data_IF_861100310474
#
_entry.id   IF_861100310474
#
_cell.length_a   1.000
_cell.length_b   1.000
_cell.length_c   1.000
_cell.angle_alpha   90.00
_cell.angle_beta   90.00
_cell.angle_gamma   90.00
#
_symmetry.space_group_name_H-M   'P 1'
#
loop_
_entity.id
_entity.type
_entity.pdbx_description
1 polymer ?
#
# COMPACT_ATOMS: atom_id res chain seq x y z
N UNK A 1 36.69 82.71 97.15
CA UNK A 1 37.26 82.57 95.42
C UNK A 1 36.54 81.46 95.42
N UNK A 2 35.61 81.59 94.32
CA UNK A 2 35.97 81.15 92.51
C UNK A 2 37.20 80.11 92.65
N UNK A 3 36.56 78.85 91.15
CA UNK A 3 36.71 78.61 90.39
C UNK A 3 35.85 77.42 90.30
N UNK A 4 34.44 77.10 89.40
CA UNK A 4 34.15 77.06 88.45
C UNK A 4 34.57 75.26 87.45
N UNK A 5 33.33 74.79 87.21
CA UNK A 5 32.91 73.98 86.57
C UNK A 5 33.41 73.62 85.30
N UNK A 6 33.86 71.76 84.80
CA UNK A 6 32.79 71.68 84.00
C UNK A 6 32.45 69.78 84.31
N UNK A 7 30.68 70.51 83.31
CA UNK A 7 29.95 69.55 83.26
C UNK A 7 30.50 68.73 81.98
N UNK A 8 30.57 67.48 82.20
CA UNK A 8 31.23 66.65 81.96
C UNK A 8 29.54 65.72 81.09
N UNK A 9 29.03 65.99 79.87
CA UNK A 9 28.46 64.81 79.29
C UNK A 9 29.25 64.18 78.05
N UNK A 10 28.56 62.95 79.06
CA UNK A 10 28.68 61.65 78.47
C UNK A 10 27.24 61.18 77.27
N UNK A 11 27.88 61.70 76.54
CA UNK A 11 27.14 61.11 75.43
C UNK A 11 27.10 59.28 75.16
N UNK A 12 25.62 58.68 75.63
CA UNK A 12 25.74 56.86 75.28
C UNK A 12 25.33 56.32 73.93
N UNK A 13 26.42 56.36 73.32
CA UNK A 13 26.14 55.66 72.30
C UNK A 13 26.12 54.18 72.24
N UNK A 14 24.47 53.86 72.10
CA UNK A 14 24.11 52.78 72.19
C UNK A 14 24.35 51.97 70.41
N UNK A 15 25.48 51.25 70.16
CA UNK A 15 25.53 50.90 69.27
C UNK A 15 24.84 49.50 69.27
N UNK A 16 23.27 49.69 68.99
CA UNK A 16 22.56 48.34 68.09
C UNK A 16 23.50 48.04 67.36
N UNK A 17 24.08 46.83 67.60
CA UNK A 17 24.82 46.23 66.22
C UNK A 17 23.68 45.04 66.69
N UNK A 18 22.31 45.47 66.02
CA UNK A 18 21.20 44.73 65.25
C UNK A 18 21.95 44.04 64.57
N UNK A 19 22.01 42.46 64.64
CA UNK A 19 22.09 41.68 64.13
C UNK A 19 21.02 41.83 62.98
N UNK A 20 21.61 42.12 61.87
CA UNK A 20 20.27 41.56 60.76
C UNK A 20 20.34 40.24 60.41
N UNK A 21 19.87 39.57 61.42
CA UNK A 21 19.58 37.52 61.23
C UNK A 21 19.08 38.13 59.46
N UNK A 22 19.60 37.55 58.73
CA UNK A 22 18.86 37.25 57.44
C UNK A 22 17.87 36.33 57.42
N UNK A 23 16.47 36.77 56.87
CA UNK A 23 15.65 36.09 56.73
C UNK A 23 16.32 34.41 56.54
N UNK A 24 15.22 33.10 56.83
CA UNK A 24 15.69 31.86 56.58
C UNK A 24 15.67 31.51 55.22
N UNK A 25 16.22 30.69 54.51
CA UNK A 25 16.42 30.12 53.25
C UNK A 25 14.55 29.73 53.07
N UNK A 26 13.88 30.12 51.93
CA UNK A 26 12.39 29.70 51.16
C UNK A 26 13.18 28.48 50.80
N UNK A 27 12.41 27.61 51.31
CA UNK A 27 12.25 26.17 50.30
C UNK A 27 11.57 26.15 48.97
N UNK A 28 11.88 24.91 48.69
CA UNK A 28 10.48 24.98 46.89
C UNK A 28 9.13 23.98 48.32
N UNK A 29 7.98 25.05 47.48
CA UNK A 29 7.04 24.66 47.84
C UNK A 29 6.57 23.09 47.54
N UNK A 30 5.77 21.97 47.93
CA UNK A 30 5.70 20.82 48.21
C UNK A 30 4.66 20.28 46.52
N UNK A 31 5.69 20.21 45.39
CA UNK A 31 4.97 19.85 44.12
C UNK A 31 4.51 18.68 44.38
N UNK A 32 3.34 18.28 43.82
CA UNK A 32 2.49 16.79 43.65
C UNK A 32 3.75 16.40 42.22
N UNK A 33 4.00 15.04 42.17
CA UNK A 33 4.83 14.70 41.33
C UNK A 33 4.20 14.76 40.00
N UNK A 34 4.59 15.11 38.93
CA UNK A 34 3.98 14.40 37.45
C UNK A 34 3.34 13.30 37.59
N UNK A 35 1.63 13.57 36.98
CA UNK A 35 0.80 12.08 36.83
C UNK A 35 0.92 11.63 35.28
N UNK A 36 0.90 10.84 35.46
CA UNK A 36 0.86 9.86 33.86
C UNK A 36 0.26 8.64 33.62
N UNK A 37 -0.08 8.35 32.42
CA UNK A 37 -0.96 7.43 32.18
C UNK A 37 -0.72 6.88 30.32
N UNK A 38 -0.67 5.53 30.37
CA UNK A 38 -0.77 5.44 28.73
C UNK A 38 -1.67 4.06 28.79
N UNK A 39 -1.71 4.34 27.34
CA UNK A 39 -2.61 3.14 27.09
C UNK A 39 -2.23 2.54 25.70
N UNK A 40 -2.00 1.20 25.46
CA UNK A 40 -1.59 0.71 24.25
C UNK A 40 -2.68 0.02 23.28
N UNK A 41 -2.79 0.37 22.24
CA UNK A 41 -4.36 -0.40 20.75
C UNK A 41 -3.80 -0.98 20.06
N UNK A 42 -4.70 -2.13 19.39
CA UNK A 42 -4.45 -2.51 17.89
C UNK A 42 -5.11 -1.69 17.00
N UNK A 43 -4.85 -1.68 15.76
CA UNK A 43 -5.21 -1.28 15.18
C UNK A 43 -5.73 -2.47 13.64
N UNK A 44 -6.64 -2.76 13.21
CA UNK A 44 -6.59 -3.90 12.30
C UNK A 44 -7.93 -3.47 12.04
N UNK A 45 -7.62 -3.85 9.92
CA UNK A 45 -8.53 -4.33 9.30
C UNK A 45 -8.88 -5.24 8.51
N UNK A 46 -10.15 -5.65 8.59
CA UNK A 46 -10.64 -6.92 7.74
C UNK A 46 -11.55 -6.30 6.67
N UNK A 47 -11.00 -6.71 5.69
CA UNK A 47 -11.25 -6.44 4.17
C UNK A 47 -12.32 -7.23 3.87
N UNK A 48 -13.15 -8.59 4.58
CA UNK A 48 -13.90 -9.07 4.37
C UNK A 48 -15.03 -9.09 3.69
N UNK A 49 -15.41 -7.69 4.20
CA UNK A 49 -16.88 -7.36 3.27
C UNK A 49 -16.62 -6.60 2.56
N UNK A 50 -14.79 -6.21 2.01
CA UNK A 50 -15.07 -5.39 0.77
C UNK A 50 -14.75 -6.39 -0.22
N UNK A 51 -14.32 -7.53 -0.23
CA UNK A 51 -14.33 -8.98 -1.19
C UNK A 51 -15.47 -9.39 -1.59
N UNK A 52 -16.47 -9.55 -0.74
CA UNK A 52 -17.74 -10.06 -1.11
C UNK A 52 -18.44 -9.27 -1.72
N UNK A 53 -18.36 -7.99 -1.78
CA UNK A 53 -19.08 -6.74 -2.84
C UNK A 53 -18.20 -6.48 -3.80
N UNK A 54 -17.11 -6.69 -3.77
CA UNK A 54 -16.43 -6.89 -5.31
C UNK A 54 -16.06 -8.34 -5.93
N UNK A 55 -16.76 -9.26 -5.78
CA UNK A 55 -16.86 -10.62 -6.01
C UNK A 55 -18.29 -10.68 -6.89
N UNK A 56 -18.46 -11.28 -8.51
CA UNK A 56 -19.45 -11.91 -8.66
C UNK A 56 -19.13 -12.57 -9.32
N UNK A 57 -20.11 -13.73 -8.82
CA UNK A 57 -20.28 -15.24 -9.80
C UNK A 57 -22.17 -15.94 -10.42
N UNK A 58 -21.64 -15.69 -11.82
CA UNK A 58 -23.26 -16.12 -12.11
C UNK A 58 -23.32 -17.12 -11.87
N UNK A 59 -25.05 -17.35 -11.67
CA UNK A 59 -25.47 -18.38 -11.03
C UNK A 59 -26.38 -19.27 -12.63
N UNK A 60 -25.98 -18.46 -13.53
CA UNK A 60 -26.68 -18.97 -14.79
C UNK A 60 -25.45 -20.28 -15.47
N UNK A 61 -24.03 -19.92 -15.00
CA UNK A 61 -23.02 -20.90 -15.45
C UNK A 61 -22.49 -21.68 -14.12
N UNK A 62 -23.10 -22.21 -13.71
CA UNK A 62 -21.97 -23.46 -12.54
C UNK A 62 -21.54 -23.41 -13.36
N UNK A 63 -20.26 -23.67 -11.93
CA UNK A 63 -18.91 -24.26 -12.62
C UNK A 63 -19.01 -25.38 -12.22
N UNK A 64 -18.35 -26.73 -12.53
CA UNK A 64 -18.24 -28.09 -12.79
C UNK A 64 -17.04 -28.22 -12.10
N UNK A 65 -17.25 -29.32 -10.76
CA UNK A 65 -16.49 -29.40 -10.03
C UNK A 65 -14.87 -30.76 -10.93
N UNK A 66 -13.62 -30.70 -11.04
CA UNK A 66 -12.73 -30.85 -12.16
C UNK A 66 -12.64 -30.76 -13.58
N UNK A 67 -13.38 -29.36 -13.30
CA UNK A 67 -13.16 -27.80 -14.56
C UNK A 67 -11.55 -28.07 -15.03
N UNK A 68 -11.14 -27.78 -15.92
CA UNK A 68 -9.96 -27.11 -16.51
C UNK A 68 -9.60 -26.01 -16.64
N UNK A 69 -8.82 -25.11 -16.28
CA UNK A 69 -8.52 -23.80 -16.00
C UNK A 69 -6.70 -23.64 -16.81
N UNK A 70 -6.85 -22.61 -17.18
CA UNK A 70 -5.67 -21.84 -17.72
C UNK A 70 -5.72 -20.47 -17.23
N UNK A 71 -4.01 -19.92 -17.01
CA UNK A 71 -3.78 -18.71 -16.18
C UNK A 71 -3.57 -18.05 -17.35
N UNK A 72 -4.08 -16.73 -17.91
CA UNK A 72 -3.77 -15.78 -19.14
C UNK A 72 -2.94 -14.36 -17.76
N UNK A 73 -2.42 -14.12 -18.38
CA UNK A 73 -1.66 -12.60 -17.97
C UNK A 73 -1.33 -11.47 -18.94
N UNK A 74 -1.30 -10.61 -19.09
CA UNK A 74 -1.30 -9.65 -20.11
C UNK A 74 0.51 -9.51 -20.56
N UNK A 75 0.96 -9.27 -21.66
CA UNK A 75 2.10 -8.84 -21.82
C UNK A 75 2.69 -8.14 -21.68
N UNK A 76 1.91 -7.21 -21.24
CA UNK A 76 3.16 -5.59 -19.84
C UNK A 76 3.66 -6.75 -19.07
N UNK A 77 3.71 -7.12 -18.45
CA UNK A 77 3.81 -8.07 -17.53
C UNK A 77 5.15 -9.01 -18.07
N UNK A 78 5.20 -9.59 -19.27
CA UNK A 78 6.08 -10.25 -19.59
C UNK A 78 7.19 -9.41 -20.41
N UNK A 79 6.94 -8.04 -20.89
CA UNK A 79 7.96 -7.58 -21.61
C UNK A 79 9.14 -7.73 -20.91
N UNK A 80 9.12 -7.34 -19.23
CA UNK A 80 10.02 -7.09 -18.06
C UNK A 80 10.94 -7.88 -18.22
N UNK A 81 10.77 -9.38 -18.94
CA UNK A 81 12.12 -10.50 -18.92
C UNK A 81 13.07 -9.98 -19.90
N UNK A 82 12.76 -9.14 -20.90
CA UNK A 82 13.29 -8.98 -21.88
C UNK A 82 15.02 -7.66 -22.20
N UNK A 83 15.38 -7.61 -20.89
CA UNK A 83 16.07 -6.00 -20.72
C UNK A 83 17.09 -6.28 -19.86
N UNK A 84 18.03 -6.93 -20.07
CA UNK A 84 19.10 -7.37 -18.72
C UNK A 84 19.73 -6.45 -18.50
N UNK A 85 19.79 -5.25 -19.25
CA UNK A 85 21.01 -3.71 -19.54
C UNK A 85 20.46 -2.62 -18.72
N UNK A 86 19.08 -2.61 -17.54
CA UNK A 86 18.57 -1.44 -16.77
C UNK A 86 19.43 -1.55 -15.55
N UNK A 87 20.75 -1.19 -15.33
CA UNK A 87 21.33 -1.47 -13.79
C UNK A 87 20.58 -0.26 -13.32
N UNK A 88 20.10 -0.73 -11.88
CA UNK A 88 19.87 0.26 -11.18
C UNK A 88 18.40 1.36 -11.03
N UNK A 89 17.82 0.41 -10.02
CA UNK A 89 16.10 1.35 -9.57
C UNK A 89 14.81 0.42 -10.66
N UNK A 90 14.00 0.20 -10.32
CA UNK A 90 12.59 -0.44 -10.23
C UNK A 90 11.87 -1.30 -10.85
N UNK A 91 13.01 -1.99 -11.40
CA UNK A 91 11.45 -3.29 -11.74
C UNK A 91 11.78 -4.89 -11.12
N UNK A 92 10.83 -5.12 -9.93
CA UNK A 92 10.72 -6.36 -9.19
C UNK A 92 9.00 -6.85 -9.39
N UNK A 93 8.54 -6.35 -9.90
CA UNK A 93 7.11 -7.02 -10.18
C UNK A 93 6.93 -8.41 -11.19
N UNK A 94 7.63 -8.82 -11.73
CA UNK A 94 7.73 -10.06 -12.18
C UNK A 94 7.80 -11.25 -10.92
N UNK A 95 9.01 -11.04 -9.97
CA UNK A 95 9.07 -12.18 -9.10
C UNK A 95 7.90 -12.25 -8.06
N UNK A 96 6.91 -11.09 -7.96
CA UNK A 96 6.14 -11.03 -7.23
C UNK A 96 4.82 -11.72 -7.77
N UNK A 97 4.94 -11.54 -8.75
CA UNK A 97 3.22 -11.79 -9.37
C UNK A 97 4.13 -13.63 -9.92
N UNK A 98 4.86 -14.37 -9.60
CA UNK A 98 5.03 -15.40 -9.56
C UNK A 98 5.17 -16.09 -8.43
N UNK A 99 4.91 -15.37 -6.67
CA UNK A 99 3.98 -16.00 -6.06
C UNK A 99 2.90 -15.72 -5.85
N UNK A 100 1.89 -15.13 -6.53
CA UNK A 100 0.80 -14.39 -6.93
C UNK A 100 0.11 -15.79 -7.70
N UNK A 101 0.77 -16.04 -8.52
CA UNK A 101 0.70 -17.10 -9.04
C UNK A 101 0.68 -18.35 -8.93
N UNK A 102 2.03 -19.29 -8.38
CA UNK A 102 1.69 -20.20 -7.55
C UNK A 102 0.37 -20.31 -6.05
N UNK A 103 0.22 -18.82 -5.73
CA UNK A 103 -0.93 -18.83 -4.38
C UNK A 103 -1.87 -19.15 -5.27
N UNK A 104 -2.53 -18.61 -6.46
CA UNK A 104 -3.33 -18.92 -7.35
C UNK A 104 -4.05 -20.26 -8.09
N UNK A 105 -2.97 -21.21 -8.50
CA UNK A 105 -3.00 -22.21 -8.77
C UNK A 105 -3.11 -23.26 -7.80
N UNK A 106 -2.66 -23.14 -6.47
CA UNK A 106 -2.75 -23.87 -5.24
C UNK A 106 -4.36 -23.44 -4.91
N UNK A 107 -4.95 -22.05 -4.91
CA UNK A 107 -6.61 -22.43 -4.44
C UNK A 107 -7.29 -22.81 -5.44
N UNK A 108 -7.00 -22.53 -7.07
CA UNK A 108 -7.56 -23.23 -8.18
C UNK A 108 -7.74 -24.61 -7.65
N UNK A 109 -6.84 -25.59 -7.53
CA UNK A 109 -6.51 -26.58 -7.25
C UNK A 109 -7.20 -27.07 -5.95
N UNK A 110 -7.26 -26.33 -4.87
CA UNK A 110 -7.99 -26.20 -3.58
C UNK A 110 -10.02 -25.97 -3.78
N UNK A 111 -9.85 -24.90 -4.83
CA UNK A 111 -11.47 -25.06 -5.24
C UNK A 111 -11.50 -26.04 -6.52
N UNK A 112 -11.18 -27.20 -6.86
CA UNK A 112 -11.46 -28.70 -7.60
C UNK A 112 -11.08 -28.20 -9.14
N UNK A 113 -10.52 -27.28 -9.70
CA UNK A 113 -9.87 -26.94 -10.85
C UNK A 113 -8.87 -28.14 -11.26
N UNK A 114 -9.09 -28.60 -12.64
CA UNK A 114 -7.72 -28.67 -12.85
C UNK A 114 -6.63 -27.80 -13.95
N UNK A 115 -5.39 -27.44 -13.17
CA UNK A 115 -4.89 -25.86 -13.83
C UNK A 115 -3.62 -26.74 -15.05
N UNK A 116 -3.85 -26.25 -16.03
CA UNK A 116 -3.44 -26.33 -17.26
C UNK A 116 -1.65 -25.83 -17.21
N UNK A 117 -0.91 -25.85 -17.86
CA UNK A 117 0.54 -25.37 -17.71
C UNK A 117 0.51 -23.95 -18.85
N UNK A 118 0.48 -22.97 -17.76
CA UNK A 118 0.79 -21.64 -18.44
C UNK A 118 1.82 -21.63 -19.46
N UNK A 119 3.35 -21.89 -19.52
CA UNK A 119 4.08 -22.26 -20.04
C UNK A 119 3.74 -22.75 -21.65
N UNK A 120 3.24 -23.94 -21.99
CA UNK A 120 2.47 -24.48 -23.05
C UNK A 120 1.22 -23.41 -23.88
N UNK A 121 0.50 -23.16 -22.87
CA UNK A 121 -0.15 -21.63 -23.35
C UNK A 121 0.49 -20.83 -23.79
N UNK A 122 1.22 -20.32 -23.36
CA UNK A 122 1.58 -19.10 -23.88
C UNK A 122 2.99 -19.10 -24.96
N UNK A 123 3.23 -20.37 -25.05
CA UNK A 123 4.02 -20.73 -26.24
C UNK A 123 3.07 -20.63 -27.17
N UNK A 124 1.48 -21.43 -28.00
CA UNK A 124 0.51 -21.45 -28.31
C UNK A 124 0.12 -19.94 -28.85
N UNK A 125 0.16 -18.94 -27.43
CA UNK A 125 -0.32 -17.70 -28.07
C UNK A 125 0.89 -16.90 -28.70
N UNK A 126 2.02 -17.02 -28.54
CA UNK A 126 3.03 -16.92 -29.51
C UNK A 126 2.80 -17.22 -30.62
N UNK A 127 2.73 -18.73 -30.98
CA UNK A 127 2.97 -18.97 -32.48
C UNK A 127 1.54 -18.77 -33.04
N UNK A 128 0.65 -18.80 -32.43
CA UNK A 128 -1.07 -17.56 -32.71
C UNK A 128 -0.50 -16.37 -33.75
N UNK A 129 0.39 -15.30 -32.70
CA UNK A 129 0.79 -14.19 -33.25
C UNK A 129 1.87 -13.85 -34.15
N UNK A 130 2.26 -14.44 -34.08
CA UNK A 130 3.75 -14.61 -35.22
C UNK A 130 3.00 -15.36 -36.51
N UNK A 131 2.00 -16.16 -36.48
CA UNK A 131 1.50 -16.50 -38.04
C UNK A 131 0.32 -15.34 -38.10
N UNK A 132 0.09 -14.80 -37.02
CA UNK A 132 -0.68 -13.19 -37.38
C UNK A 132 -0.04 -12.35 -38.14
N UNK A 133 1.35 -12.11 -37.52
CA UNK A 133 1.97 -10.98 -37.83
C UNK A 133 2.97 -11.67 -39.94
N UNK A 134 2.48 -11.85 -39.94
CA UNK A 134 3.08 -12.27 -41.56
C UNK A 134 2.05 -11.42 -42.43
N UNK A 135 3.22 -10.42 -42.74
CA UNK A 135 3.44 -8.97 -43.46
C UNK A 135 2.99 -9.52 -44.94
N UNK A 136 1.88 -9.87 -45.42
CA UNK A 136 2.15 -10.50 -47.04
C UNK A 136 2.42 -9.74 -48.02
N UNK A 137 2.97 -8.54 -47.85
CA UNK A 137 4.15 -7.49 -48.35
C UNK A 137 5.29 -7.58 -48.13
N UNK A 138 6.07 -8.72 -47.82
CA UNK A 138 6.74 -9.96 -47.22
C UNK A 138 6.21 -11.36 -47.18
N UNK A 139 5.85 -11.43 -47.68
CA UNK A 139 5.10 -13.09 -47.58
C UNK A 139 5.75 -14.38 -47.89
N UNK A 140 7.18 -13.57 -48.78
CA UNK A 140 7.97 -14.61 -48.62
C UNK A 140 8.92 -15.24 -47.01
N UNK A 141 8.88 -14.37 -46.37
CA UNK A 141 9.12 -14.46 -45.01
C UNK A 141 8.53 -15.17 -43.82
N UNK A 142 7.25 -15.60 -44.30
CA UNK A 142 5.90 -16.24 -44.10
C UNK A 142 6.51 -17.64 -43.90
N UNK A 143 6.38 -18.21 -43.03
CA UNK A 143 6.80 -19.69 -42.62
C UNK A 143 5.63 -20.71 -43.07
N UNK A 144 4.35 -19.83 -43.17
CA UNK A 144 3.51 -21.29 -43.44
C UNK A 144 2.11 -20.71 -44.09
N UNK A 145 2.46 -20.12 -45.16
CA UNK A 145 1.32 -19.90 -46.26
C UNK A 145 0.61 -20.92 -46.65
N UNK A 146 -0.53 -21.27 -47.45
CA UNK A 146 -1.27 -21.96 -48.50
C UNK A 146 -0.47 -22.38 -48.96
N UNK A 147 -0.22 -23.52 -49.61
CA UNK A 147 0.90 -23.71 -51.14
C UNK A 147 -0.25 -23.24 -52.20
N UNK A 148 -1.84 -22.87 -52.45
CA UNK A 148 -2.19 -22.50 -53.42
C UNK A 148 -2.49 -21.49 -53.29
N UNK A 149 -2.29 -20.46 -52.03
CA UNK A 149 -2.23 -18.73 -51.98
C UNK A 149 -0.60 -18.54 -52.50
N UNK A 150 0.42 -19.15 -52.19
CA UNK A 150 2.03 -19.06 -51.95
C UNK A 150 1.88 -18.70 -53.94
N UNK A 151 1.11 -19.78 -54.61
CA UNK A 151 1.27 -19.52 -56.33
C UNK A 151 0.89 -18.85 -56.70
N UNK A 152 -0.49 -18.11 -56.50
CA UNK A 152 -1.25 -17.10 -56.41
C UNK A 152 -0.51 -15.46 -56.11
N UNK A 153 0.36 -15.35 -54.79
CA UNK A 153 1.35 -14.50 -54.68
C UNK A 153 2.42 -14.54 -55.78
N UNK A 154 2.98 -15.49 -56.04
CA UNK A 154 4.16 -15.72 -56.86
C UNK A 154 3.83 -14.96 -58.45
N UNK A 155 2.36 -15.66 -59.02
CA UNK A 155 2.11 -14.66 -59.95
C UNK A 155 1.87 -13.58 -60.23
N UNK A 156 1.02 -13.19 -59.17
CA UNK A 156 1.06 -11.76 -59.07
C UNK A 156 2.39 -11.18 -58.84
N UNK A 157 3.48 -11.51 -58.23
CA UNK A 157 4.64 -10.80 -58.05
C UNK A 157 5.27 -10.41 -59.39
N UNK A 158 5.10 -11.86 -60.25
CA UNK A 158 5.72 -12.50 -61.98
C UNK A 158 4.91 -10.88 -62.65
N UNK A 159 3.78 -10.78 -62.87
CA UNK A 159 2.55 -10.02 -63.37
C UNK A 159 2.99 -8.55 -62.83
N UNK A 160 3.15 -8.25 -61.77
CA UNK A 160 3.94 -6.63 -61.41
C UNK A 160 4.94 -6.31 -61.81
N UNK A 161 6.17 -7.76 -61.78
CA UNK A 161 7.31 -7.12 -62.32
C UNK A 161 7.33 -7.05 -64.15
N UNK A 162 6.54 -7.79 -64.91
CA UNK A 162 6.15 -7.73 -65.53
C UNK A 162 5.65 -6.57 -66.56
N UNK A 163 5.32 -5.68 -65.39
CA UNK A 163 4.16 -4.56 -65.52
C UNK A 163 2.81 -4.80 -65.97
N UNK A 164 2.22 -6.03 -66.48
CA UNK A 164 1.21 -6.36 -66.63
C UNK A 164 -0.35 -6.21 -65.68
N UNK A 165 0.01 -5.62 -64.26
CA UNK A 165 -0.70 -4.72 -63.34
C UNK A 165 -0.19 -3.58 -62.99
N UNK A 166 -0.69 -2.85 -62.33
CA UNK A 166 0.05 -1.70 -61.55
C UNK A 166 0.00 -2.12 -59.87
N UNK A 167 1.12 -0.89 -59.10
CA UNK A 167 1.13 -1.36 -57.77
C UNK A 167 -0.17 -1.29 -56.86
N UNK A 168 -1.14 -0.34 -57.64
CA UNK A 168 -2.13 -0.52 -56.98
C UNK A 168 -2.96 -1.65 -56.75
N UNK A 169 -3.07 -2.08 -58.31
CA UNK A 169 -3.79 -3.41 -58.23
C UNK A 169 -3.19 -4.42 -57.81
N UNK A 170 -1.91 -4.44 -57.99
CA UNK A 170 -1.11 -5.69 -57.26
C UNK A 170 -1.38 -5.87 -55.58
N UNK A 171 -1.53 -4.73 -54.84
CA UNK A 171 -1.92 -4.36 -53.36
C UNK A 171 -3.22 -4.36 -53.61
N UNK A 172 -4.11 -4.58 -54.02
CA UNK A 172 -5.95 -5.02 -54.08
C UNK A 172 -6.06 -6.66 -53.96
N UNK A 173 -5.00 -7.29 -55.65
CA UNK A 173 -5.35 -8.38 -55.29
C UNK A 173 -5.07 -9.31 -54.27
N UNK A 174 -3.56 -8.59 -53.41
CA UNK A 174 -3.25 -8.92 -52.35
C UNK A 174 -4.00 -9.49 -51.06
N UNK A 175 -4.79 -8.65 -51.16
CA UNK A 175 -6.15 -8.10 -50.04
C UNK A 175 -6.98 -8.80 -50.31
N UNK A 176 -7.49 -9.58 -51.65
CA UNK A 176 -8.28 -10.26 -51.85
C UNK A 176 -8.22 -11.89 -51.53
N UNK A 177 -6.91 -12.53 -52.19
CA UNK A 177 -6.31 -13.55 -51.40
C UNK A 177 -6.36 -13.39 -50.60
N UNK A 178 -5.68 -12.74 -49.20
CA UNK A 178 -5.24 -12.36 -47.90
C UNK A 178 -7.51 -12.84 -47.53
N UNK A 179 -7.86 -12.22 -47.67
CA UNK A 179 -9.45 -12.19 -47.51
C UNK A 179 -10.18 -13.92 -48.02
N UNK A 180 -9.91 -14.48 -48.83
CA UNK A 180 -10.17 -15.65 -49.40
C UNK A 180 -9.35 -17.11 -48.61
N UNK A 181 -8.46 -16.89 -48.50
CA UNK A 181 -7.14 -17.68 -47.58
C UNK A 181 -6.89 -17.37 -45.96
N UNK A 182 -8.11 -16.47 -45.53
CA UNK A 182 -7.89 -16.24 -44.13
C UNK A 182 -6.51 -16.21 -43.60
N UNK A 183 -5.44 -16.07 -44.34
CA UNK A 183 -3.80 -15.71 -44.37
C UNK A 183 -3.89 -14.59 -43.07
N UNK A 184 -4.12 -14.31 -41.88
CA UNK A 184 -4.07 -13.02 -41.19
C UNK A 184 -5.20 -11.77 -40.96
N UNK A 185 -6.09 -12.81 -40.96
CA UNK A 185 -7.42 -11.99 -40.06
C UNK A 185 -7.48 -12.03 -38.68
N UNK A 186 -6.10 -12.01 -38.22
CA UNK A 186 -6.03 -11.68 -36.60
C UNK A 186 -5.47 -10.74 -36.51
N UNK A 187 -6.23 -9.54 -36.11
CA UNK A 187 -5.43 -7.96 -35.46
C UNK A 187 -5.14 -6.73 -36.80
N UNK A 188 -5.61 -6.50 -38.19
CA UNK A 188 -5.50 -5.33 -38.36
C UNK A 188 -5.27 -4.09 -37.96
N UNK A 189 -4.95 -3.94 -36.62
CA UNK A 189 -4.93 -2.69 -36.01
C UNK A 189 -4.18 -3.08 -34.83
N UNK A 190 -2.50 -3.00 -35.31
CA UNK A 190 -1.37 -2.73 -34.31
C UNK A 190 -0.51 -1.83 -35.44
N UNK A 191 -0.53 -0.55 -34.31
CA UNK A 191 0.55 0.28 -34.43
C UNK A 191 1.26 0.01 -33.36
N UNK A 192 2.85 -0.05 -33.82
CA UNK A 192 4.12 -0.49 -32.52
C UNK A 192 4.16 0.66 -31.76
N UNK A 193 3.79 0.09 -30.64
CA UNK A 193 3.03 0.70 -29.33
C UNK A 193 1.98 0.93 -28.90
N UNK A 194 1.00 0.44 -29.32
CA UNK A 194 -0.14 -0.05 -28.79
C UNK A 194 -0.17 -0.74 -27.14
N UNK A 195 -0.54 -0.61 -26.51
CA UNK A 195 -0.34 -1.75 -25.18
C UNK A 195 -1.33 -2.84 -26.07
N UNK A 196 -0.70 -3.77 -25.77
CA UNK A 196 -1.07 -5.06 -25.75
C UNK A 196 -2.26 -5.97 -24.76
N UNK A 197 -3.33 -5.04 -25.06
CA UNK A 197 -4.78 -5.73 -24.33
C UNK A 197 -4.65 -7.21 -25.37
N UNK A 198 -4.51 -8.38 -24.99
CA UNK A 198 -4.68 -9.55 -25.51
C UNK A 198 -6.00 -10.06 -25.87
N UNK A 199 -5.94 -10.00 -27.56
CA UNK A 199 -7.34 -9.87 -27.69
C UNK A 199 -7.79 -11.38 -27.05
N UNK A 200 -9.05 -11.30 -26.41
CA UNK A 200 -9.82 -12.50 -25.93
C UNK A 200 -9.87 -13.92 -26.96
N UNK A 201 -10.33 -13.07 -28.79
CA UNK A 201 -10.74 -13.79 -29.32
C UNK A 201 -9.02 -15.04 -29.40
N UNK A 202 -7.21 -14.34 -29.34
CA UNK A 202 -7.09 -15.60 -29.40
C UNK A 202 -6.19 -16.12 -28.55
N UNK A 203 -7.03 -15.21 -27.11
CA UNK A 203 -6.54 -16.54 -25.88
C UNK A 203 -7.35 -17.19 -25.76
N UNK A 204 -8.88 -17.46 -26.31
CA UNK A 204 -9.88 -18.48 -26.17
C UNK A 204 -9.45 -19.25 -27.01
N UNK A 205 -8.83 -19.03 -28.28
CA UNK A 205 -8.68 -20.00 -29.58
C UNK A 205 -7.21 -20.94 -28.52
N UNK A 206 -6.33 -20.02 -28.17
CA UNK A 206 -5.17 -20.72 -27.50
C UNK A 206 -5.62 -21.81 -26.61
N UNK A 207 -6.54 -21.42 -25.96
CA UNK A 207 -6.72 -22.06 -24.79
C UNK A 207 -7.83 -23.61 -25.41
N UNK A 208 -8.27 -23.26 -26.26
CA UNK A 208 -9.23 -24.27 -27.20
C UNK A 208 -8.49 -25.55 -27.84
N UNK A 209 -7.30 -24.85 -28.08
CA UNK A 209 -5.55 -25.44 -28.71
C UNK A 209 -6.11 -27.03 -28.16
N UNK A 210 -5.53 -28.77 -28.76
CA UNK A 210 -5.20 -29.43 -28.38
C UNK A 210 -4.75 -29.79 -27.76
N UNK A 211 -3.77 -29.22 -27.24
CA UNK A 211 -2.15 -29.31 -26.11
C UNK A 211 -3.27 -28.84 -25.25
N UNK A 212 -3.82 -28.15 -24.64
CA UNK A 212 -4.37 -27.52 -23.51
C UNK A 212 -5.69 -28.01 -23.14
N UNK A 213 -6.95 -27.88 -24.21
CA UNK A 213 -8.22 -27.87 -23.99
C UNK A 213 -8.18 -27.79 -22.26
N UNK A 214 -8.55 -26.63 -22.21
CA UNK A 214 -8.88 -25.66 -20.75
C UNK A 214 -10.44 -25.15 -21.12
N UNK A 215 -11.32 -25.85 -19.95
CA UNK A 215 -12.52 -24.90 -20.23
C UNK A 215 -13.17 -24.02 -19.64
N UNK A 216 -12.07 -23.67 -18.95
CA UNK A 216 -12.45 -21.69 -18.17
C UNK A 216 -10.62 -21.52 -18.83
N UNK A 217 -10.51 -19.70 -18.92
CA UNK A 217 -9.50 -18.89 -18.43
C UNK A 217 -9.70 -18.03 -17.47
N UNK A 218 -8.59 -18.03 -16.54
CA UNK A 218 -8.53 -17.08 -15.34
C UNK A 218 -7.60 -15.71 -16.13
N UNK A 219 -8.15 -14.84 -16.68
CA UNK A 219 -7.55 -13.62 -16.81
C UNK A 219 -7.34 -12.79 -16.25
N UNK A 220 -5.92 -12.81 -15.13
CA UNK A 220 -5.59 -11.79 -14.87
C UNK A 220 -5.40 -10.16 -15.19
N UNK A 221 -5.86 -9.21 -14.70
CA UNK A 221 -6.46 -7.98 -15.68
C UNK A 221 -5.56 -7.11 -14.86
N UNK A 222 -5.31 -7.04 -13.75
CA UNK A 222 -4.13 -6.24 -12.71
C UNK A 222 -3.88 -6.62 -11.44
N UNK A 223 -2.36 -6.93 -11.25
CA UNK A 223 -1.71 -7.29 -10.21
C UNK A 223 -0.97 -6.14 -9.67
N UNK A 224 -0.64 -5.56 -8.88
CA UNK A 224 -0.18 -4.15 -8.72
C UNK A 224 0.13 -4.77 -6.87
N UNK A 225 1.41 -4.41 -6.60
CA UNK A 225 1.84 -4.84 -4.98
C UNK A 225 2.73 -3.38 -4.57
N UNK A 226 3.52 -2.38 -5.73
CA UNK A 226 4.76 -1.19 -5.39
C UNK A 226 3.46 -0.37 -4.71
N UNK A 227 2.19 0.00 -5.19
CA UNK A 227 1.38 0.81 -4.65
C UNK A 227 1.46 1.32 -3.34
N UNK A 228 1.37 2.80 -3.05
CA UNK A 228 1.49 3.07 -1.30
C UNK A 228 -0.08 3.85 -1.19
N UNK A 229 -0.44 3.41 0.08
CA UNK A 229 -2.09 3.93 0.39
C UNK A 229 -1.66 4.73 1.31
N UNK A 230 -1.89 6.01 1.91
CA UNK A 230 -2.46 6.90 2.62
C UNK A 230 -3.72 6.34 3.66
N UNK A 231 -3.44 5.70 4.64
CA UNK A 231 -4.83 5.34 5.43
C UNK A 231 -4.91 6.12 6.38
N UNK A 232 -6.15 6.70 6.56
CA UNK A 232 -6.81 7.86 7.60
C UNK A 232 -7.52 7.12 8.77
N UNK A 233 -6.53 6.41 9.92
CA UNK A 233 -7.18 5.98 10.76
C UNK A 233 -8.12 6.93 12.12
N UNK A 234 -9.74 6.45 12.21
CA UNK A 234 -9.91 7.05 13.36
C UNK A 234 -10.16 6.27 14.51
N UNK A 235 -8.99 7.45 15.73
CA UNK A 235 -8.93 6.52 16.84
C UNK A 235 -10.38 6.90 17.69
N UNK A 236 -10.77 7.40 17.92
CA UNK A 236 -12.45 7.59 18.44
C UNK A 236 -13.15 6.00 17.89
N UNK A 237 -12.56 5.23 16.90
CA UNK A 237 -13.51 4.15 16.65
C UNK A 237 -13.08 3.48 17.52
N UNK A 238 -11.98 2.97 18.65
CA UNK A 238 -11.17 2.10 18.68
C UNK A 238 -11.50 2.21 20.47
N UNK A 239 -11.80 1.07 21.23
CA UNK A 239 -12.42 0.84 22.34
C UNK A 239 -11.84 1.53 23.21
N UNK A 240 -10.51 1.12 23.60
CA UNK A 240 -9.52 1.17 24.17
C UNK A 240 -8.95 3.01 24.19
N UNK A 241 -9.22 3.42 23.19
CA UNK A 241 -8.80 5.20 23.09
C UNK A 241 -10.60 5.45 23.98
N UNK A 242 -11.09 5.16 23.56
CA UNK A 242 -13.01 5.84 23.73
C UNK A 242 -12.89 5.45 25.47
N UNK A 243 -12.31 4.01 26.07
CA UNK A 243 -11.92 4.08 27.46
C UNK A 243 -11.08 4.77 28.29
N UNK A 244 -10.03 5.35 27.57
CA UNK A 244 -8.74 5.99 28.01
C UNK A 244 -9.45 7.74 28.06
N UNK A 245 -10.05 7.70 26.85
CA UNK A 245 -10.59 9.28 27.27
C UNK A 245 -11.46 9.65 28.11
N UNK A 246 -12.38 8.52 28.34
CA UNK A 246 -13.50 8.46 29.70
C UNK A 246 -12.69 8.54 31.42
N UNK A 247 -11.84 8.10 31.08
CA UNK A 247 -10.70 8.30 32.64
C UNK A 247 -10.30 9.63 32.27
N UNK A 248 -9.71 9.90 31.38
CA UNK A 248 -9.13 11.89 31.14
C UNK A 248 -9.95 12.55 30.18
N UNK A 249 -11.15 12.99 31.09
CA UNK A 249 -11.90 13.73 30.47
C UNK A 249 -11.75 14.99 29.75
N UNK A 250 -10.18 15.82 30.27
CA UNK A 250 -9.36 16.95 29.90
C UNK A 250 -8.91 16.92 28.98
N UNK A 251 -8.86 15.69 28.05
CA UNK A 251 -8.06 15.67 26.99
C UNK A 251 -8.49 15.93 25.94
N UNK A 252 -10.01 15.54 26.02
CA UNK A 252 -11.30 15.81 25.08
C UNK A 252 -11.05 16.97 23.64
N UNK A 253 -10.54 18.30 24.07
CA UNK A 253 -10.19 18.88 23.02
C UNK A 253 -9.13 18.47 21.95
N UNK A 254 -7.51 17.49 22.72
CA UNK A 254 -6.65 17.40 21.85
C UNK A 254 -6.55 16.24 21.14
N UNK A 255 -7.79 15.72 21.44
CA UNK A 255 -7.99 13.90 20.98
C UNK A 255 -8.87 14.43 19.84
N UNK A 256 -9.70 15.55 19.72
CA UNK A 256 -10.62 15.94 18.99
C UNK A 256 -10.05 16.70 17.48
N UNK A 257 -8.67 17.68 17.64
CA UNK A 257 -7.40 17.98 16.57
C UNK A 257 -6.53 16.85 16.23
N UNK A 258 -6.59 15.46 17.41
CA UNK A 258 -5.45 14.01 17.02
C UNK A 258 -6.35 13.36 16.51
N UNK A 259 -7.61 13.07 16.11
CA UNK A 259 -8.39 12.05 15.52
C UNK A 259 -8.05 11.52 15.05
N UNK A 260 -7.42 11.49 13.76
CA UNK A 260 -7.17 11.13 12.95
C UNK A 260 -5.60 10.80 12.92
N UNK A 261 -5.48 9.81 12.63
CA UNK A 261 -4.25 9.18 12.57
C UNK A 261 -3.78 8.62 10.87
N UNK A 262 -2.95 9.48 10.60
CA UNK A 262 -2.49 9.21 8.85
C UNK A 262 -1.55 7.92 9.06
N UNK A 263 -1.16 6.92 8.15
CA UNK A 263 -0.77 5.81 8.28
C UNK A 263 -0.08 5.51 6.52
N UNK A 264 0.78 5.63 6.42
CA UNK A 264 1.38 5.31 4.93
C UNK A 264 1.69 3.80 4.59
N UNK A 265 0.83 2.42 3.76
CA UNK A 265 1.29 1.43 3.85
C UNK A 265 1.31 0.70 2.41
N UNK A 266 2.02 -0.30 1.95
CA UNK A 266 2.45 -1.10 0.99
C UNK A 266 0.61 -1.34 0.88
N UNK A 267 0.09 -1.35 -0.51
CA UNK A 267 -0.77 -2.26 -0.70
C UNK A 267 -0.60 -3.54 -2.11
N UNK A 268 -1.32 -4.31 -2.39
CA UNK A 268 -1.37 -5.29 -3.33
C UNK A 268 -2.79 -4.91 -3.59
N UNK A 269 -2.75 -5.52 -4.86
CA UNK A 269 -4.14 -5.05 -5.56
C UNK A 269 -4.54 -6.22 -7.24
N UNK A 270 -5.21 -7.04 -6.95
CA UNK A 270 -5.81 -8.35 -8.14
C UNK A 270 -6.61 -7.89 -8.45
N UNK A 271 -6.95 -7.93 -9.63
CA UNK A 271 -8.11 -8.31 -10.53
C UNK A 271 -8.59 -9.07 -11.64
N UNK A 272 -9.48 -9.55 -11.78
CA UNK A 272 -9.21 -11.04 -11.90
C UNK A 272 -10.55 -11.13 -12.97
N UNK A 273 -10.69 -11.98 -14.43
CA UNK A 273 -11.76 -12.87 -14.71
C UNK A 273 -12.18 -14.29 -15.03
N UNK A 274 -12.78 -14.68 -15.05
CA UNK A 274 -12.75 -16.47 -15.14
C UNK A 274 -13.78 -16.12 -16.43
N UNK A 275 -13.49 -17.19 -17.51
CA UNK A 275 -14.15 -17.09 -18.97
C UNK A 275 -14.09 -18.39 -19.46
N UNK A 276 -15.68 -19.13 -19.87
CA UNK A 276 -15.65 -20.11 -20.09
C UNK A 276 -15.53 -20.07 -21.66
N UNK A 277 -14.57 -20.92 -21.83
CA UNK A 277 -13.77 -21.23 -23.12
C UNK A 277 -14.56 -21.58 -24.42
N UNK A 278 -15.73 -22.29 -24.08
CA UNK A 278 -16.62 -22.55 -24.95
C UNK A 278 -18.06 -21.40 -25.61
N UNK A 279 -18.63 -20.96 -24.76
CA UNK A 279 -19.19 -19.68 -24.88
C UNK A 279 -18.55 -18.60 -24.94
N UNK A 280 -17.20 -17.86 -24.35
CA UNK A 280 -16.68 -16.70 -24.04
C UNK A 280 -17.02 -15.93 -22.80
N UNK A 281 -18.28 -16.77 -22.22
CA UNK A 281 -19.23 -15.84 -21.17
C UNK A 281 -18.27 -15.88 -20.01
N UNK A 282 -18.21 -14.66 -19.39
CA UNK A 282 -17.58 -14.44 -18.35
C UNK A 282 -18.32 -14.95 -16.92
N UNK A 283 -18.17 -15.97 -16.43
CA UNK A 283 -18.81 -16.56 -15.12
C UNK A 283 -18.12 -15.81 -13.99
N UNK A 284 -17.19 -15.74 -13.83
CA UNK A 284 -17.08 -14.77 -12.38
C UNK A 284 -16.02 -13.47 -12.70
N UNK A 285 -15.65 -12.65 -12.23
CA UNK A 285 -15.08 -11.44 -11.52
C UNK A 285 -15.08 -10.85 -10.40
N UNK A 286 -13.70 -10.97 -10.10
CA UNK A 286 -13.26 -10.40 -8.47
C UNK A 286 -12.26 -9.46 -8.84
N UNK A 287 -12.41 -8.57 -7.50
CA UNK A 287 -11.29 -7.30 -7.56
C UNK A 287 -11.11 -7.91 -5.91
N UNK A 288 -9.85 -7.55 -5.89
CA UNK A 288 -9.12 -7.88 -4.14
C UNK A 288 -8.20 -6.34 -3.94
N UNK A 289 -8.18 -6.12 -2.87
CA UNK A 289 -6.93 -4.99 -2.48
C UNK A 289 -6.62 -5.19 -0.73
N UNK A 290 -5.48 -5.47 -0.38
CA UNK A 290 -5.32 -5.62 0.66
C UNK A 290 -3.93 -4.93 1.09
N UNK A 291 -4.09 -4.52 2.53
CA UNK A 291 -2.92 -3.37 2.96
C UNK A 291 -1.80 -4.09 3.97
N UNK A 292 -0.83 -3.82 4.47
CA UNK A 292 -0.46 -4.11 5.16
C UNK A 292 -0.99 -4.93 6.67
N UNK A 293 -2.13 -3.97 7.11
CA UNK A 293 -2.95 -4.14 8.04
C UNK A 293 -4.23 -5.19 8.41
N UNK A 294 -3.49 -5.97 7.09
CA UNK A 294 -4.67 -7.00 6.04
C UNK A 294 -3.98 -8.41 6.97
N UNK A 295 -4.38 -8.56 8.39
CA UNK A 295 -4.58 -10.28 8.99
C UNK A 295 -4.20 -9.55 10.82
N UNK A 296 -3.99 -11.22 11.42
CA UNK A 296 -3.91 -11.15 12.54
C UNK A 296 -2.49 -10.56 12.82
N UNK A 297 -1.58 -11.13 12.59
CA UNK A 297 0.02 -10.80 12.52
C UNK A 297 0.72 -9.65 11.84
N UNK A 298 -0.17 -8.69 11.20
CA UNK A 298 -0.09 -7.67 11.11
C UNK A 298 -0.58 -6.30 11.13
N UNK A 299 -0.99 -6.50 12.69
CA UNK A 299 -1.77 -5.58 13.03
C UNK A 299 -0.85 -4.04 13.57
N UNK A 300 -1.33 -2.78 13.67
CA UNK A 300 -0.21 -2.09 13.95
C UNK A 300 -0.93 -1.65 15.07
N UNK A 301 0.22 -1.48 16.33
CA UNK A 301 -0.11 -0.90 17.69
C UNK A 301 0.07 0.64 17.96
N UNK A 302 -0.76 1.45 18.19
CA UNK A 302 -0.52 2.57 18.60
C UNK A 302 -0.72 2.94 20.37
N UNK A 303 -0.28 3.80 21.13
CA UNK A 303 -0.09 3.92 22.12
C UNK A 303 -0.03 5.95 22.23
N UNK A 304 -1.08 5.91 23.18
CA UNK A 304 -1.83 7.43 23.87
C UNK A 304 -1.14 7.18 24.85
N UNK A 305 -0.27 8.61 25.40
CA UNK A 305 0.32 9.08 26.88
C UNK A 305 -0.39 10.16 27.12
N UNK A 306 -1.59 10.46 28.40
CA UNK A 306 -1.65 11.01 29.46
C UNK A 306 -0.78 11.51 30.51
N UNK A 307 -0.37 13.32 30.15
CA UNK A 307 0.11 13.38 31.32
C UNK A 307 -0.02 14.75 31.87
N UNK A 308 0.03 15.01 32.79
CA UNK A 308 -0.01 16.39 33.81
C UNK A 308 0.98 16.42 34.84
N UNK A 309 1.72 17.92 34.31
CA UNK A 309 2.35 18.54 35.18
C UNK A 309 2.47 19.70 35.94
N UNK A 310 2.96 20.66 36.63
CA UNK A 310 3.52 21.95 36.71
C UNK A 310 3.41 22.77 35.60
N UNK A 311 3.13 23.18 34.53
CA UNK A 311 3.48 23.96 33.58
C UNK A 311 4.70 25.21 33.95
N UNK A 312 4.20 25.70 35.02
CA UNK A 312 5.39 26.60 35.16
C UNK A 312 6.40 26.68 36.48
N UNK A 313 6.77 25.26 36.65
CA UNK A 313 7.63 24.84 37.55
C UNK A 313 9.22 25.79 37.68
N UNK A 314 9.20 26.20 36.11
CA UNK A 314 10.58 27.20 35.86
C UNK A 314 10.50 28.45 37.05
N UNK A 315 8.96 28.80 36.42
CA UNK A 315 9.09 30.53 37.71
C UNK A 315 9.10 30.39 38.82
N UNK A 316 8.26 29.15 39.41
CA UNK A 316 8.36 28.64 40.62
C UNK A 316 9.71 28.70 41.77
N UNK A 317 10.72 27.92 40.51
CA UNK A 317 12.26 27.62 40.45
C UNK A 317 13.05 29.13 40.71
N UNK A 318 12.89 29.67 39.80
CA UNK A 318 13.05 31.27 39.54
C UNK A 318 12.81 32.32 40.98
N UNK A 319 11.25 32.27 41.21
CA UNK A 319 10.97 33.20 42.44
C UNK A 319 11.64 32.37 43.61
N UNK A 320 11.41 31.44 43.54
CA UNK A 320 12.37 30.35 45.02
C UNK A 320 14.24 30.90 45.01
N UNK A 321 14.57 30.89 43.99
CA UNK A 321 15.82 31.45 43.80
C UNK A 321 16.29 32.82 43.50
N UNK A 322 15.49 33.42 43.68
CA UNK A 322 15.71 35.11 43.75
C UNK A 322 15.22 35.55 44.94
N UNK A 323 13.99 34.78 45.42
CA UNK A 323 13.62 35.24 47.22
C UNK A 323 15.18 34.82 48.12
N UNK A 324 16.06 33.54 47.38
CA UNK A 324 17.47 33.32 48.54
C UNK A 324 18.72 33.80 47.86
N UNK A 325 18.56 34.97 47.14
CA UNK A 325 19.84 35.92 46.56
C UNK A 325 19.77 36.75 48.18
N UNK A 326 21.04 37.37 48.63
CA UNK A 326 21.83 37.79 49.88
C UNK A 326 21.04 38.99 49.62
N UNK A 327 21.19 39.96 48.91
CA UNK A 327 20.67 41.72 48.96
C UNK A 327 18.96 41.02 49.15
N UNK A 328 18.22 40.01 48.44
CA UNK A 328 16.69 39.95 48.64
C UNK A 328 16.47 39.94 50.38
N UNK A 329 17.07 38.65 50.57
CA UNK A 329 17.37 38.09 52.02
C UNK A 329 16.93 39.04 53.03
N UNK A 330 18.03 40.27 52.77
CA UNK A 330 18.13 41.27 53.93
C UNK A 330 16.48 42.25 54.02
N UNK A 331 15.84 42.11 53.36
CA UNK A 331 14.67 43.23 52.91
C UNK A 331 13.59 42.55 52.89
N UNK A 332 13.30 41.40 53.03
CA UNK A 332 12.45 40.25 52.69
C UNK A 332 11.66 40.51 53.81
N UNK A 333 10.18 40.12 53.71
CA UNK A 333 9.34 39.50 54.68
C UNK A 333 9.18 37.98 54.72
N UNK A 334 9.14 37.70 56.03
CA UNK A 334 9.13 36.20 56.09
C UNK A 334 7.94 35.67 55.46
N UNK A 335 8.05 34.41 55.19
CA UNK A 335 7.20 33.85 54.05
C UNK A 335 6.96 35.05 52.80
N UNK A 336 7.62 34.79 51.70
CA UNK A 336 7.74 35.87 50.39
C UNK A 336 6.38 35.20 49.40
N UNK A 337 5.03 35.70 49.21
CA UNK A 337 4.44 35.09 48.14
C UNK A 337 4.82 34.04 47.13
N UNK A 338 4.77 33.01 46.62
CA UNK A 338 5.68 32.36 45.73
C UNK A 338 4.54 32.17 44.51
N UNK A 339 5.04 32.12 43.25
CA UNK A 339 3.95 31.86 42.00
C UNK A 339 2.88 30.61 42.53
N UNK A 340 1.87 30.61 42.92
CA UNK A 340 0.99 29.50 42.73
C UNK A 340 1.54 28.73 41.35
N UNK A 341 1.29 26.86 41.81
CA UNK A 341 1.70 26.25 40.58
C UNK A 341 -0.14 26.22 40.10
N UNK A 342 0.60 25.95 38.58
CA UNK A 342 -0.24 26.10 37.54
C UNK A 342 0.30 24.87 36.62
N UNK A 343 -1.16 23.83 36.25
CA UNK A 343 -0.90 22.60 36.01
C UNK A 343 -1.57 22.47 34.82
N UNK A 344 -0.85 22.18 33.85
CA UNK A 344 -1.75 21.57 32.36
C UNK A 344 -1.43 20.34 32.29
N UNK A 345 -2.39 19.60 31.20
CA UNK A 345 -2.73 18.43 30.54
C UNK A 345 -2.29 18.41 29.60
N UNK A 346 -1.52 16.97 29.28
CA UNK A 346 -0.92 17.28 27.49
C UNK A 346 -1.20 15.73 26.75
N UNK A 347 -1.81 15.57 25.90
CA UNK A 347 -1.96 14.52 24.96
C UNK A 347 -0.78 14.08 24.81
N UNK A 348 0.12 13.14 24.57
CA UNK A 348 1.39 12.51 23.50
C UNK A 348 0.85 11.36 23.01
N UNK A 349 0.92 11.48 21.75
CA UNK A 349 0.78 10.25 20.87
C UNK A 349 -0.58 10.91 19.34
N UNK A 350 -0.60 9.96 18.98
CA UNK A 350 -1.12 8.43 18.72
C UNK A 350 1.06 8.01 17.86
N UNK A 351 1.42 7.33 18.59
CA UNK A 351 2.99 6.89 18.47
C UNK A 351 3.07 5.55 17.98
N UNK A 352 3.49 5.49 16.87
CA UNK A 352 3.23 3.55 16.93
C UNK A 352 4.48 3.31 17.62
N UNK A 353 3.82 2.01 18.54
CA UNK A 353 5.15 1.36 19.82
C UNK A 353 5.31 -0.20 19.18
N UNK A 354 4.76 -0.65 18.37
CA UNK A 354 4.95 -1.80 17.38
C UNK A 354 4.29 -2.52 16.23
N UNK A 355 4.63 -3.36 15.79
CA UNK A 355 3.75 -4.14 14.66
C UNK A 355 4.50 -3.79 13.10
N UNK A 356 2.97 -3.26 12.60
CA UNK A 356 2.75 -2.90 11.33
C UNK A 356 3.47 -1.33 11.36
N UNK A 357 4.59 -1.09 10.12
CA UNK A 357 4.90 0.48 10.61
C UNK A 357 3.73 1.33 9.66
N UNK A 358 4.13 2.70 9.48
CA UNK A 358 3.57 3.80 8.81
C UNK A 358 4.42 4.52 7.69
N UNK A 359 5.60 4.26 8.01
CA UNK A 359 6.64 4.87 7.42
C UNK A 359 7.02 3.84 6.24
N UNK A 360 6.32 3.97 5.02
CA UNK A 360 6.43 2.67 3.73
C UNK A 360 7.95 3.34 3.26
N UNK A 361 7.96 4.61 3.28
CA UNK A 361 9.59 5.26 2.50
C UNK A 361 10.61 5.15 2.96
N UNK A 362 10.41 5.02 4.82
CA UNK A 362 11.67 4.38 5.86
C UNK A 362 12.05 3.28 5.72
N UNK A 363 11.13 2.47 4.75
CA UNK A 363 11.89 0.58 5.23
C UNK A 363 12.73 0.06 4.37
N UNK A 364 13.52 -0.42 4.87
CA UNK A 364 14.73 -0.76 3.85
C UNK A 364 14.38 -1.91 2.54
N UNK A 365 14.80 -1.75 1.37
CA UNK A 365 14.54 -2.73 0.01
C UNK A 365 13.86 -4.48 0.61
N UNK A 366 14.52 -5.21 1.16
CA UNK A 366 14.15 -6.12 2.19
C UNK A 366 13.01 -6.28 2.84
N UNK A 367 12.38 -5.40 3.56
CA UNK A 367 11.45 -5.37 4.43
C UNK A 367 10.38 -5.09 3.49
N UNK A 368 10.43 -4.34 2.58
CA UNK A 368 9.48 -3.73 1.18
C UNK A 368 9.08 -5.29 1.02
N UNK A 369 10.30 -5.96 0.06
CA UNK A 369 9.99 -7.00 -0.71
C UNK A 369 9.19 -7.97 0.14
N UNK A 370 9.92 -8.24 1.53
CA UNK A 370 8.92 -9.39 2.28
C UNK A 370 7.49 -9.17 2.58
N UNK A 371 7.03 -7.89 2.62
CA UNK A 371 5.67 -7.24 2.77
C UNK A 371 5.15 -7.47 1.15
N UNK A 372 5.76 -7.01 0.57
CA UNK A 372 5.43 -7.54 -0.68
C UNK A 372 4.66 -8.92 -1.19
N UNK A 373 5.95 -9.76 -0.35
CA UNK A 373 5.47 -11.16 -1.13
C UNK A 373 4.29 -11.85 -0.04
N UNK A 374 4.06 -10.93 1.11
CA UNK A 374 3.14 -11.50 1.97
C UNK A 374 1.83 -10.50 1.48
N UNK A 375 1.56 -9.74 0.87
CA UNK A 375 0.67 -8.73 0.85
C UNK A 375 0.16 -9.83 -1.24
N UNK A 376 0.76 -10.43 -1.81
CA UNK A 376 0.73 -10.97 -3.41
C UNK A 376 0.15 -12.47 -2.91
N UNK A 377 0.30 -13.03 -1.44
CA UNK A 377 -0.20 -14.12 -1.42
C UNK A 377 -1.41 -13.67 -0.74
N UNK A 378 -1.84 -13.16 0.17
CA UNK A 378 -2.93 -13.23 0.66
C UNK A 378 -3.86 -12.38 -0.09
N UNK A 379 -3.75 -11.54 -0.97
CA UNK A 379 -4.54 -11.09 -1.89
C UNK A 379 -5.01 -12.30 -3.17
N UNK A 380 -4.07 -12.94 -3.60
CA UNK A 380 -4.26 -13.92 -4.40
C UNK A 380 -5.04 -15.26 -4.07
N UNK A 381 -4.74 -15.67 -2.63
CA UNK A 381 -5.20 -16.70 -1.79
C UNK A 381 -6.93 -15.90 -2.00
N UNK A 382 -6.97 -15.40 -1.00
CA UNK A 382 -8.57 -14.65 -0.70
C UNK A 382 -9.31 -14.23 -1.68
N UNK A 383 -8.94 -13.88 -2.84
CA UNK A 383 -9.81 -13.75 -3.99
C UNK A 383 -9.91 -14.76 -4.74
N UNK A 384 -9.00 -15.38 -5.01
CA UNK A 384 -9.33 -17.13 -5.75
C UNK A 384 -10.36 -17.69 -4.95
N UNK A 385 -10.34 -18.17 -3.65
CA UNK A 385 -10.88 -18.96 -2.44
C UNK A 385 -12.50 -17.79 -2.91
N UNK A 386 -12.59 -17.18 -3.63
CA UNK A 386 -14.35 -16.70 -3.81
C UNK A 386 -14.84 -17.61 -5.19
N UNK A 387 -13.82 -18.23 -6.02
CA UNK A 387 -14.72 -19.57 -7.02
C UNK A 387 -15.56 -20.31 -6.64
N UNK A 388 -16.44 -20.38 -6.60
CA UNK A 388 -17.65 -21.85 -5.83
C UNK A 388 -17.51 -22.55 -7.29
N UNK A 389 -17.07 -23.80 -6.88
CA UNK A 389 -17.24 -24.71 -8.11
C UNK A 389 -17.98 -25.81 -7.33
N UNK A 390 -18.72 -26.59 -8.32
CA UNK A 390 -20.30 -27.23 -7.70
C UNK A 390 -21.74 -27.08 -8.10
N UNK A 391 -22.67 -27.21 -7.36
CA UNK A 391 -23.82 -26.82 -7.32
C UNK A 391 -24.36 -25.92 -5.93
N UNK A 392 -23.86 -24.72 -6.22
CA UNK A 392 -24.00 -23.90 -5.10
C UNK A 392 -25.78 -22.45 -5.39
#
# INVERSE_FOLDING_TARGET
MKFLNPIIASVLVAFLAGCSSQAALVSMPNLPAPESDKTTFKVSRSNSAELENNVVQSRAYPIPIGSSVVISVPDVYNQYRANPQRTDSEYRSLGYFNIAEQQIEKELLRAGFQVKDRSKFEAILRDLRDQSACNINSWRECREIDPQASKILEQLEEQMKKGDISVSDYSKRIKEVQAEFKVGSAGSSREAGAQELTDISEVIRAASASDIQADYILQINEFVTDDVKTENINLMQVDEVRAFMSKHPALRPAINEKQWFQCETLVAALNAKLINVKTGDVVWIGNHSASEFHGADSQLELALEYRRYVANLREIQQAVNYQNQPHVREYRVDNPPLPQARFTTELVGPMNVGGASCDAEERTATQQDQIRNVLARNVAQELIATIRTGDW
#
